data_IF_694298590796
#
_entry.id   IF_694298590796
#
_cell.length_a   1.000
_cell.length_b   1.000
_cell.length_c   1.000
_cell.angle_alpha   90.00
_cell.angle_beta   90.00
_cell.angle_gamma   90.00
#
_symmetry.space_group_name_H-M   'P 1'
#
loop_
_entity.id
_entity.type
_entity.pdbx_description
1 polymer ?
#
# COMPACT_ATOMS: atom_id res chain seq x y z
N UNK A 1 56.88 7.94 -24.55
CA UNK A 1 56.00 7.91 -24.46
C UNK A 1 56.05 7.80 -22.57
N UNK A 2 55.80 9.56 -22.10
CA UNK A 2 55.88 10.06 -20.85
C UNK A 2 54.83 11.15 -19.96
N UNK A 3 53.87 11.49 -21.02
CA UNK A 3 53.01 12.76 -20.90
C UNK A 3 51.43 12.18 -20.44
N UNK A 4 51.56 10.53 -20.48
CA UNK A 4 49.97 10.16 -20.01
C UNK A 4 49.87 10.35 -18.71
N UNK A 5 51.08 10.22 -17.85
CA UNK A 5 51.02 9.92 -16.26
C UNK A 5 50.53 11.17 -15.63
N UNK A 6 51.78 11.88 -15.99
CA UNK A 6 51.26 13.65 -15.44
C UNK A 6 50.10 14.31 -15.77
N UNK A 7 49.34 13.64 -16.85
CA UNK A 7 47.67 13.82 -16.98
C UNK A 7 46.64 13.52 -16.33
N UNK A 8 46.70 12.11 -15.77
CA UNK A 8 46.28 11.43 -15.16
C UNK A 8 46.37 12.12 -13.64
N UNK A 9 47.55 12.56 -13.06
CA UNK A 9 47.58 13.28 -11.98
C UNK A 9 47.21 14.60 -11.80
N UNK A 10 47.32 15.34 -12.85
CA UNK A 10 46.39 16.51 -12.65
C UNK A 10 44.89 16.82 -12.61
N UNK A 11 44.17 15.81 -12.88
CA UNK A 11 42.83 14.75 -12.86
C UNK A 11 42.66 14.87 -11.90
N UNK A 12 43.05 13.98 -11.25
CA UNK A 12 43.07 13.68 -10.22
C UNK A 12 43.12 14.39 -8.92
N UNK A 13 43.76 15.54 -9.17
CA UNK A 13 43.77 16.75 -7.75
C UNK A 13 42.73 17.72 -7.89
N UNK A 14 41.80 17.41 -9.02
CA UNK A 14 40.33 18.11 -8.74
C UNK A 14 38.97 17.35 -8.56
N UNK A 15 39.52 16.10 -7.73
CA UNK A 15 38.70 15.29 -6.96
C UNK A 15 38.38 15.78 -5.60
N UNK A 16 38.05 16.89 -5.66
CA UNK A 16 37.19 17.23 -4.64
C UNK A 16 35.91 16.51 -4.09
N UNK A 17 36.16 15.61 -2.91
CA UNK A 17 35.41 15.07 -2.04
C UNK A 17 34.18 15.19 -1.71
N UNK A 18 33.23 15.07 -1.79
CA UNK A 18 31.93 15.11 -1.59
C UNK A 18 31.73 15.84 -0.38
N UNK A 19 30.76 16.79 -0.31
CA UNK A 19 29.67 16.99 0.85
C UNK A 19 28.60 18.13 0.64
N UNK A 20 27.59 17.37 1.26
CA UNK A 20 26.04 18.18 1.22
C UNK A 20 25.49 17.92 -0.46
N UNK A 21 24.53 17.49 -0.02
CA UNK A 21 23.53 16.80 0.78
C UNK A 21 22.12 17.01 0.52
N UNK A 22 21.71 15.64 -0.65
CA UNK A 22 20.60 15.77 -1.42
C UNK A 22 20.18 14.47 -0.82
N UNK A 23 19.67 14.76 0.38
CA UNK A 23 18.62 13.11 1.17
C UNK A 23 17.52 12.84 -0.23
N UNK A 24 17.71 11.89 -0.67
CA UNK A 24 16.27 11.24 -1.21
C UNK A 24 15.32 11.82 -0.54
N UNK A 25 14.30 12.99 -0.90
CA UNK A 25 13.18 13.20 -0.42
C UNK A 25 12.73 11.44 -0.11
N UNK A 26 11.98 11.44 0.93
CA UNK A 26 11.43 10.01 1.42
C UNK A 26 10.09 10.69 1.29
N UNK A 27 9.02 10.24 0.54
CA UNK A 27 8.16 10.38 0.09
C UNK A 27 7.05 10.61 1.65
N UNK A 28 6.50 11.35 1.56
CA UNK A 28 5.89 11.58 2.79
C UNK A 28 4.71 10.52 3.00
N UNK A 29 4.92 9.78 3.82
CA UNK A 29 3.86 8.29 4.32
C UNK A 29 2.15 8.71 3.63
N UNK A 30 1.81 9.21 2.73
CA UNK A 30 0.64 9.30 2.33
C UNK A 30 0.00 8.30 2.72
N UNK A 31 -0.89 8.72 4.10
CA UNK A 31 -1.60 7.63 5.25
C UNK A 31 -3.01 7.16 4.09
N UNK A 32 -2.90 6.18 3.73
CA UNK A 32 -3.67 5.56 2.71
C UNK A 32 -4.92 5.31 3.81
N UNK A 33 -6.26 6.17 3.63
CA UNK A 33 -7.28 6.09 4.27
C UNK A 33 -8.19 4.85 3.71
N UNK A 34 -7.95 3.90 3.87
CA UNK A 34 -8.89 2.89 3.52
C UNK A 34 -10.56 2.94 4.27
N UNK A 35 -11.34 3.60 3.27
CA UNK A 35 -12.81 3.89 3.86
C UNK A 35 -13.61 2.52 3.41
N UNK A 36 -14.04 1.79 4.14
CA UNK A 36 -15.29 0.72 4.26
C UNK A 36 -16.42 1.42 4.78
N UNK A 37 -17.10 1.51 3.00
CA UNK A 37 -18.50 1.46 2.77
C UNK A 37 -19.31 0.43 3.39
N UNK A 38 -19.96 0.77 4.23
CA UNK A 38 -21.22 -0.43 4.43
C UNK A 38 -22.26 -0.68 3.15
N UNK A 39 -22.50 -1.90 2.69
CA UNK A 39 -22.98 -1.83 1.85
C UNK A 39 -24.73 -1.04 1.91
N UNK A 40 -25.41 -0.65 0.37
CA UNK A 40 -26.25 0.56 1.03
C UNK A 40 -27.60 -0.71 0.80
N UNK A 41 -27.57 -2.21 0.52
CA UNK A 41 -28.73 -3.16 1.11
C UNK A 41 -28.76 -2.71 2.66
N UNK A 42 -29.97 -3.34 2.72
CA UNK A 42 -30.62 -3.97 4.23
C UNK A 42 -29.74 -4.65 4.55
N UNK A 43 -29.41 -4.65 5.90
CA UNK A 43 -28.64 -6.17 6.59
C UNK A 43 -29.10 -6.99 6.63
N UNK A 44 -28.64 -7.67 5.70
CA UNK A 44 -29.22 -9.50 6.06
C UNK A 44 -29.02 -10.05 6.96
N UNK A 45 -29.99 -11.03 7.91
CA UNK A 45 -30.04 -12.26 8.55
C UNK A 45 -30.34 -13.68 7.88
N UNK A 46 -30.03 -14.31 8.19
CA UNK A 46 -29.41 -15.90 7.95
C UNK A 46 -30.19 -16.83 9.41
N UNK A 47 -30.84 -17.92 8.92
CA UNK A 47 -31.21 -19.27 9.64
C UNK A 47 -30.35 -20.28 9.09
N UNK A 48 -30.15 -21.27 10.15
CA UNK A 48 -30.08 -22.51 9.62
C UNK A 48 -30.98 -23.51 10.04
N UNK A 49 -31.61 -24.51 9.34
CA UNK A 49 -32.37 -24.95 9.37
C UNK A 49 -32.07 -26.26 9.56
N UNK A 50 -32.95 -27.52 10.29
CA UNK A 50 -32.50 -28.52 10.87
C UNK A 50 -32.25 -29.74 9.58
N UNK A 51 -32.52 -29.61 8.72
CA UNK A 51 -32.54 -30.17 7.41
C UNK A 51 -31.01 -29.55 6.61
N UNK A 52 -30.35 -28.78 7.56
CA UNK A 52 -29.01 -28.00 6.89
C UNK A 52 -29.17 -27.12 5.93
N UNK A 53 -30.54 -26.68 5.38
CA UNK A 53 -31.10 -25.41 4.46
C UNK A 53 -30.58 -24.03 5.21
N UNK A 54 -29.76 -23.25 4.15
CA UNK A 54 -29.59 -21.85 4.87
C UNK A 54 -30.54 -20.88 4.16
N UNK A 55 -31.41 -20.21 5.47
CA UNK A 55 -31.80 -19.10 4.95
C UNK A 55 -31.69 -17.44 4.51
N UNK A 56 -31.34 -16.93 3.67
CA UNK A 56 -31.03 -15.47 4.16
C UNK A 56 -32.05 -14.62 3.50
N UNK A 57 -32.32 -13.95 4.57
CA UNK A 57 -33.32 -12.62 4.51
C UNK A 57 -33.23 -11.23 5.07
N UNK A 58 -33.89 -10.43 4.81
CA UNK A 58 -33.47 -9.16 5.11
C UNK A 58 -33.80 -8.86 7.05
N UNK A 59 -33.30 -7.95 7.81
CA UNK A 59 -33.38 -8.27 8.56
C UNK A 59 -34.42 -7.58 9.43
N UNK A 60 -35.72 -7.05 8.63
CA UNK A 60 -37.06 -6.46 8.74
C UNK A 60 -37.75 -7.91 8.49
N UNK A 61 -37.60 -8.69 8.22
CA UNK A 61 -38.27 -10.01 7.24
C UNK A 61 -38.12 -11.47 7.82
N UNK A 62 -38.32 -11.80 9.02
CA UNK A 62 -37.62 -13.31 9.16
C UNK A 62 -38.45 -14.09 8.91
N UNK A 63 -37.77 -14.97 8.00
CA UNK A 63 -38.32 -16.49 7.53
C UNK A 63 -38.44 -17.48 8.52
N UNK A 64 -39.18 -18.42 8.35
CA UNK A 64 -38.81 -19.56 8.61
C UNK A 64 -38.69 -21.03 8.12
N UNK A 65 -37.93 -21.56 8.59
CA UNK A 65 -38.12 -23.05 8.17
C UNK A 65 -39.44 -23.98 8.62
N UNK A 66 -40.11 -23.56 7.73
CA UNK A 66 -41.23 -24.49 7.83
C UNK A 66 -41.39 -26.03 7.12
#
# INVERSE_FOLDING_TARGET
MLNFLMLLVAAAGTSSLTACGNAPAMPKADRTVIVVHSPKREQGDFRICDDGRVLVFPAGHPKSCA
#
